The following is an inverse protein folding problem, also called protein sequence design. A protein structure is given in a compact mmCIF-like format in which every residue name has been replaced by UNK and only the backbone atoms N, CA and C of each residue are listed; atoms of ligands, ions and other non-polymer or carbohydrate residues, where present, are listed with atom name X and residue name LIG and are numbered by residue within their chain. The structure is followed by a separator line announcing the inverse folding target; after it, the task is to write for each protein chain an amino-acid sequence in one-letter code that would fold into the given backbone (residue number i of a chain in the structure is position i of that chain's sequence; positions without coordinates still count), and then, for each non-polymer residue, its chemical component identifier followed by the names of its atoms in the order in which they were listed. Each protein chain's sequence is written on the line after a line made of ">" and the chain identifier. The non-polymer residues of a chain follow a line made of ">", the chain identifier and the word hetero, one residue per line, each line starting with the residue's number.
data_IF_840911434294
#
_entry.id   IF_840911434294
#
_cell.length_a   1.000
_cell.length_b   1.000
_cell.length_c   1.000
_cell.angle_alpha   90.00
_cell.angle_beta   90.00
_cell.angle_gamma   90.00
#
_symmetry.space_group_name_H-M   'P 1'
#
loop_
_entity.id
_entity.type
_entity.pdbx_description
1 polymer ?
#
# COMPACT_ATOMS: atom_id res chain seq x y z
N UNK A 1 2.08 4.07 42.28
CA UNK A 1 0.76 4.38 41.62
C UNK A 1 0.72 5.65 41.16
N UNK A 2 0.80 5.57 39.49
CA UNK A 2 0.86 6.86 38.48
C UNK A 2 -0.74 7.68 38.30
N UNK A 3 -0.42 8.44 38.95
CA UNK A 3 -1.50 9.40 39.48
C UNK A 3 -1.77 9.86 37.81
N UNK A 4 -3.66 9.69 37.86
CA UNK A 4 -4.19 10.69 36.73
C UNK A 4 -3.78 11.74 36.38
N UNK A 5 -2.85 12.41 35.32
CA UNK A 5 -2.84 13.60 35.22
C UNK A 5 -3.99 14.39 34.69
N UNK A 6 -4.80 15.46 35.48
CA UNK A 6 -5.87 16.78 35.26
C UNK A 6 -5.82 17.70 34.54
N UNK A 7 -4.30 17.91 33.96
CA UNK A 7 -4.03 19.09 33.34
C UNK A 7 -4.70 18.70 31.79
N UNK A 8 -4.76 19.76 31.25
CA UNK A 8 -5.76 19.89 29.79
C UNK A 8 -4.93 21.15 28.96
N UNK A 9 -5.34 20.82 27.85
CA UNK A 9 -4.80 22.00 26.80
C UNK A 9 -5.66 22.22 25.81
N UNK A 10 -6.11 23.51 25.74
CA UNK A 10 -7.47 23.31 24.60
C UNK A 10 -6.51 24.26 23.28
N UNK A 11 -6.50 23.90 22.09
CA UNK A 11 -6.14 24.62 21.16
C UNK A 11 -6.79 25.56 20.10
N UNK A 12 -7.13 26.84 19.70
CA UNK A 12 -7.47 27.65 18.97
C UNK A 12 -7.57 27.22 17.68
N UNK A 13 -8.30 28.14 16.98
CA UNK A 13 -7.81 28.33 15.74
C UNK A 13 -7.03 29.30 14.61
N UNK A 14 -6.97 30.05 15.68
CA UNK A 14 -5.44 31.25 15.62
C UNK A 14 -4.22 30.65 16.40
N UNK A 15 -4.36 29.31 16.30
CA UNK A 15 -3.04 28.28 16.65
C UNK A 15 -2.64 29.05 18.34
N UNK A 16 -3.59 29.68 19.31
CA UNK A 16 -2.97 29.74 20.82
C UNK A 16 -3.61 28.75 21.43
N UNK A 17 -2.88 28.36 22.27
CA UNK A 17 -2.93 27.63 23.36
C UNK A 17 -3.64 27.88 24.69
N UNK A 18 -4.42 27.29 25.17
CA UNK A 18 -4.53 27.41 26.82
C UNK A 18 -4.25 26.43 27.46
N UNK A 19 -3.48 26.02 28.44
CA UNK A 19 -3.21 24.97 29.40
C UNK A 19 -3.85 25.36 30.57
N UNK A 20 -4.72 24.12 31.20
CA UNK A 20 -5.23 24.71 31.82
C UNK A 20 -4.74 23.58 33.30
N UNK A 21 -4.42 23.95 34.73
CA UNK A 21 -3.74 22.96 35.50
C UNK A 21 -2.09 22.70 35.14
N UNK A 22 -1.39 22.40 36.61
CA UNK A 22 0.03 22.07 35.94
C UNK A 22 0.24 20.64 36.17
N UNK A 23 0.93 19.86 34.93
CA UNK A 23 1.44 18.21 35.41
C UNK A 23 1.67 17.69 36.57
N UNK A 24 1.57 16.67 36.42
CA UNK A 24 1.48 16.17 37.73
C UNK A 24 2.76 14.82 37.60
N UNK A 25 3.03 15.00 36.28
CA UNK A 25 4.21 13.97 35.62
C UNK A 25 4.93 14.60 34.95
N UNK A 26 6.34 14.08 34.80
CA UNK A 26 7.27 14.68 33.40
C UNK A 26 6.77 14.18 32.06
N UNK A 27 7.43 14.88 31.40
CA UNK A 27 6.95 14.73 30.31
C UNK A 27 8.09 13.13 29.44
N UNK A 28 6.77 12.14 29.16
CA UNK A 28 7.07 10.90 28.56
C UNK A 28 7.65 11.08 26.75
N UNK A 29 9.29 11.54 26.57
CA UNK A 29 9.61 11.29 25.41
C UNK A 29 9.92 10.05 24.71
N UNK A 30 10.07 9.21 25.35
CA UNK A 30 9.83 7.56 24.82
C UNK A 30 7.95 7.53 24.17
N UNK A 31 7.17 8.29 24.85
CA UNK A 31 5.52 7.92 24.38
C UNK A 31 5.59 8.92 23.17
N UNK A 32 6.37 10.10 23.08
CA UNK A 32 6.55 11.05 21.94
C UNK A 32 7.01 10.58 21.04
N UNK A 33 8.60 10.28 21.12
CA UNK A 33 8.95 9.55 19.83
C UNK A 33 8.22 8.23 18.87
N UNK A 34 7.43 7.78 19.71
CA UNK A 34 6.85 6.16 19.50
C UNK A 34 5.33 6.88 18.73
N UNK A 35 4.54 8.04 19.29
CA UNK A 35 3.60 9.03 18.48
C UNK A 35 4.31 9.43 17.22
N UNK A 36 4.82 10.12 17.27
CA UNK A 36 6.10 10.52 16.15
C UNK A 36 6.08 9.18 15.06
N UNK A 37 6.43 8.82 15.64
CA UNK A 37 7.05 7.35 14.49
C UNK A 37 5.50 6.67 13.69
N UNK A 38 4.73 7.03 14.91
CA UNK A 38 3.20 6.20 14.36
C UNK A 38 2.53 6.61 13.17
N UNK A 39 2.74 8.24 13.76
CA UNK A 39 2.03 9.38 12.22
C UNK A 39 2.85 8.87 11.04
N UNK A 40 4.42 8.61 10.97
CA UNK A 40 5.15 8.81 10.02
C UNK A 40 4.58 8.12 9.56
N UNK A 41 4.18 6.33 9.95
CA UNK A 41 3.86 5.69 9.51
C UNK A 41 2.65 5.55 8.47
N UNK A 42 1.78 5.84 9.12
CA UNK A 42 0.51 6.44 8.89
C UNK A 42 0.17 7.11 8.10
N UNK A 43 1.87 8.09 7.24
CA UNK A 43 1.51 8.99 6.61
C UNK A 43 2.51 8.61 4.76
N UNK A 44 3.03 7.44 5.38
CA UNK A 44 3.74 6.67 4.41
C UNK A 44 2.84 5.33 3.85
N UNK A 45 1.94 4.90 4.95
CA UNK A 45 0.95 4.06 4.45
C UNK A 45 0.25 4.51 3.44
N UNK A 46 -0.41 5.94 3.12
CA UNK A 46 -1.10 6.51 2.10
C UNK A 46 -0.26 7.06 1.35
N UNK A 47 0.96 7.29 0.95
CA UNK A 47 1.92 7.84 0.04
C UNK A 47 2.21 7.20 -0.74
N UNK A 48 2.53 6.14 -0.04
CA UNK A 48 3.23 4.50 -1.07
C UNK A 48 1.95 3.85 -1.14
N UNK A 49 2.25 3.37 -2.28
CA UNK A 49 1.66 2.06 -2.58
C UNK A 49 1.89 0.55 -2.59
N UNK A 50 3.30 0.71 -1.87
CA UNK A 50 4.24 -0.47 -1.51
C UNK A 50 3.37 -1.89 -0.73
N UNK A 51 3.84 -2.44 -0.52
CA UNK A 51 3.34 -3.68 0.48
C UNK A 51 3.80 -3.07 2.26
N UNK A 52 2.59 -3.35 3.00
CA UNK A 52 2.46 -2.61 3.96
C UNK A 52 3.71 -3.41 5.10
N UNK A 53 4.33 -4.31 4.99
CA UNK A 53 5.40 -5.00 5.50
C UNK A 53 6.48 -4.40 5.29
N UNK A 54 6.90 -4.12 4.08
CA UNK A 54 7.99 -2.93 3.96
C UNK A 54 7.72 -2.06 4.25
N UNK A 55 6.86 -1.26 4.94
CA UNK A 55 6.84 0.47 5.01
C UNK A 55 7.42 0.18 6.83
N UNK A 56 6.80 -1.46 7.44
CA UNK A 56 6.92 -1.60 8.75
C UNK A 56 8.31 -1.87 8.89
N UNK A 57 8.85 -2.91 8.04
CA UNK A 57 10.44 -3.24 8.50
C UNK A 57 11.38 -2.02 7.97
N UNK A 58 11.10 -1.25 7.44
CA UNK A 58 11.90 0.13 6.98
C UNK A 58 11.89 0.81 8.31
N UNK A 59 10.61 1.09 9.17
CA UNK A 59 10.40 1.58 10.35
C UNK A 59 10.91 0.52 11.66
N UNK A 60 11.25 -0.66 11.62
CA UNK A 60 11.66 -1.42 12.54
C UNK A 60 13.07 -1.10 12.69
N UNK A 61 13.68 -0.74 11.07
CA UNK A 61 15.50 -0.88 10.86
C UNK A 61 16.12 -0.09 11.50
N UNK A 62 15.41 1.50 11.56
CA UNK A 62 15.25 2.90 12.15
C UNK A 62 15.41 2.74 13.46
N UNK A 63 14.64 2.08 13.87
CA UNK A 63 14.31 1.69 15.78
C UNK A 63 15.14 0.96 16.32
N UNK A 64 15.94 0.05 15.58
CA UNK A 64 16.81 -0.84 16.45
C UNK A 64 18.39 -0.22 16.28
N UNK A 65 18.65 0.98 15.65
CA UNK A 65 19.57 1.84 15.96
C UNK A 65 19.63 2.63 17.05
N UNK A 66 18.27 2.92 17.94
CA UNK A 66 18.32 4.01 18.52
C UNK A 66 17.88 3.82 20.10
N UNK A 67 17.46 2.64 20.05
CA UNK A 67 17.66 1.79 22.08
C UNK A 67 16.39 0.65 22.26
N UNK A 68 16.29 -0.01 23.13
CA UNK A 68 15.36 -1.24 23.58
C UNK A 68 14.21 -0.85 24.40
N UNK A 69 14.17 1.11 24.86
CA UNK A 69 13.54 0.94 25.13
C UNK A 69 11.90 1.61 24.93
N UNK A 70 12.30 1.81 23.54
CA UNK A 70 11.41 2.18 22.23
C UNK A 70 10.59 0.96 22.06
N UNK A 71 11.03 -0.47 21.66
CA UNK A 71 10.44 -1.23 21.01
C UNK A 71 9.45 -1.87 22.29
N UNK A 72 9.90 -2.14 23.52
CA UNK A 72 8.63 -2.11 24.30
C UNK A 72 7.68 -1.33 24.36
N UNK A 73 7.74 -0.08 24.08
CA UNK A 73 6.48 1.01 24.13
C UNK A 73 5.65 1.15 22.44
N UNK A 74 6.36 0.04 21.75
CA UNK A 74 5.24 -0.29 20.45
C UNK A 74 4.16 -1.09 20.60
N UNK A 75 3.04 -0.34 19.52
CA UNK A 75 2.43 -1.76 19.40
C UNK A 75 3.10 -2.95 19.00
N UNK A 76 2.55 -4.24 18.80
CA UNK A 76 2.63 -5.27 17.98
C UNK A 76 2.72 -4.95 17.02
N UNK A 77 3.42 -5.84 15.40
CA UNK A 77 3.20 -5.63 14.59
C UNK A 77 2.03 -5.78 14.14
N UNK A 78 1.59 -6.79 14.10
CA UNK A 78 0.26 -7.25 13.85
C UNK A 78 -0.87 -5.48 14.20
N UNK A 79 -1.17 -4.77 15.31
CA UNK A 79 -1.28 -3.74 15.24
C UNK A 79 -1.42 -2.84 14.24
N UNK A 80 0.04 -2.36 14.42
CA UNK A 80 0.83 -1.35 13.67
C UNK A 80 -0.22 -1.96 11.89
N UNK A 81 0.24 -3.24 11.44
CA UNK A 81 -0.05 -3.32 9.91
C UNK A 81 -1.94 -2.94 9.83
N UNK A 82 -2.45 -3.47 10.93
CA UNK A 82 -3.78 -3.15 11.23
C UNK A 82 -4.40 -1.86 11.29
N UNK A 83 -3.45 -1.16 11.74
CA UNK A 83 -4.07 0.22 12.00
C UNK A 83 -3.52 1.00 10.16
N UNK A 84 -2.47 0.61 9.80
CA UNK A 84 -1.88 0.83 8.12
C UNK A 84 -2.69 0.63 7.14
N UNK A 85 -2.93 -0.56 7.44
CA UNK A 85 -4.29 -1.29 6.24
C UNK A 85 -5.84 -0.11 6.49
N UNK A 86 -5.90 0.10 7.56
CA UNK A 86 -7.07 1.03 8.22
C UNK A 86 -6.92 2.11 7.17
N UNK A 87 -5.83 2.99 7.57
CA UNK A 87 -5.51 4.63 6.76
C UNK A 87 -5.67 4.47 5.42
N UNK A 88 -5.55 2.73 4.87
CA UNK A 88 -5.11 2.73 3.36
C UNK A 88 -6.69 3.06 2.71
N UNK A 89 -7.52 2.23 3.41
CA UNK A 89 -9.06 1.80 3.07
C UNK A 89 -9.71 3.31 3.19
N UNK A 90 -8.93 4.05 4.01
CA UNK A 90 -9.85 5.64 3.67
C UNK A 90 -9.75 6.02 2.44
N UNK A 91 -8.80 6.30 1.78
CA UNK A 91 -8.48 6.63 0.74
C UNK A 91 -8.58 6.00 -0.58
N UNK A 92 -8.77 4.81 -0.50
CA UNK A 92 -8.69 3.59 -1.61
C UNK A 92 -10.43 3.41 -2.15
N UNK A 93 -10.88 2.82 -3.14
CA UNK A 93 -12.10 2.51 -3.16
C UNK A 93 -12.44 1.51 -2.62
N UNK A 94 -13.81 0.81 -2.34
CA UNK A 94 -14.07 -0.81 -1.65
C UNK A 94 -13.74 -1.53 -2.72
N UNK A 95 -13.26 -2.72 -2.37
CA UNK A 95 -12.87 -3.90 -3.44
C UNK A 95 -14.19 -4.41 -3.91
N UNK A 96 -14.45 -4.00 -5.40
CA UNK A 96 -15.84 -4.85 -5.84
C UNK A 96 -15.75 -6.15 -5.89
N UNK A 97 -16.92 -6.49 -5.63
CA UNK A 97 -17.48 -8.03 -4.90
C UNK A 97 -18.09 -9.02 -6.34
N UNK A 98 -18.35 -7.59 -7.36
CA UNK A 98 -18.67 -8.24 -9.01
C UNK A 98 -17.63 -7.40 -9.91
N UNK A 99 -18.54 -7.87 -11.39
CA UNK A 99 -17.16 -7.28 -12.45
C UNK A 99 -18.00 -5.50 -12.61
N UNK A 100 -19.37 -5.71 -12.67
CA UNK A 100 -20.39 -4.49 -12.59
C UNK A 100 -19.33 -3.35 -11.81
N UNK A 101 -19.36 -3.74 -10.41
CA UNK A 101 -18.54 -2.84 -9.62
C UNK A 101 -17.46 -1.87 -9.93
N UNK A 102 -16.77 -2.71 -10.95
CA UNK A 102 -15.84 -1.77 -11.02
C UNK A 102 -15.64 -0.57 -12.25
N UNK A 103 -15.27 0.24 -12.23
CA UNK A 103 -15.55 1.55 -12.76
C UNK A 103 -14.74 1.11 -13.98
N UNK A 104 -16.08 1.41 -15.36
CA UNK A 104 -15.77 1.59 -16.58
C UNK A 104 -16.20 3.21 -17.09
N UNK A 105 -14.76 3.76 -17.41
CA UNK A 105 -13.21 4.09 -17.89
C UNK A 105 -13.02 3.50 -16.24
N UNK A 106 -11.87 2.98 -15.73
CA UNK A 106 -10.80 3.23 -14.63
C UNK A 106 -10.20 4.43 -14.64
N UNK A 107 -9.83 5.06 -13.58
CA UNK A 107 -9.77 6.27 -12.87
C UNK A 107 -8.08 6.01 -13.73
N UNK A 108 -7.35 7.33 -14.10
CA UNK A 108 -5.88 7.38 -14.62
C UNK A 108 -4.93 6.47 -13.77
N UNK A 109 -4.87 7.23 -12.39
CA UNK A 109 -4.10 6.72 -11.69
C UNK A 109 -3.94 5.30 -11.34
N UNK A 110 -4.97 4.51 -11.50
CA UNK A 110 -4.97 2.49 -12.04
C UNK A 110 -4.59 2.30 -13.39
N UNK A 111 -4.71 3.26 -14.18
CA UNK A 111 -4.18 2.94 -15.27
C UNK A 111 -2.74 2.99 -15.97
N UNK A 112 -1.94 3.73 -14.65
CA UNK A 112 0.02 3.76 -14.84
C UNK A 112 0.69 3.70 -13.72
N UNK A 113 2.05 3.27 -14.26
CA UNK A 113 2.47 3.13 -13.56
C UNK A 113 3.03 3.88 -11.85
N UNK A 114 3.89 3.82 -11.43
CA UNK A 114 4.33 4.62 -9.95
C UNK A 114 5.66 5.44 -10.70
N UNK A 115 5.83 5.33 -11.97
CA UNK A 115 6.73 6.24 -12.50
C UNK A 115 6.18 6.91 -13.55
N UNK A 116 4.74 6.84 -13.83
CA UNK A 116 3.49 7.58 -14.25
C UNK A 116 3.61 7.26 -16.18
N UNK A 117 3.95 6.28 -16.32
CA UNK A 117 4.24 5.54 -17.42
C UNK A 117 3.03 4.89 -17.26
N UNK A 118 1.95 4.98 -19.13
CA UNK A 118 1.06 3.86 -19.29
C UNK A 118 1.24 1.98 -19.15
N UNK A 119 -0.04 1.64 -18.45
CA UNK A 119 0.35 0.69 -18.16
C UNK A 119 -1.22 -0.46 -18.15
N UNK A 120 -2.19 0.06 -18.17
CA UNK A 120 -3.69 -0.16 -18.97
C UNK A 120 -3.63 -0.36 -20.60
N UNK A 121 -3.44 -1.31 -21.32
CA UNK A 121 -3.14 -1.30 -22.51
C UNK A 121 -5.00 -1.44 -22.75
N UNK A 122 -5.45 -2.39 -22.15
CA UNK A 122 -6.87 -2.93 -22.85
C UNK A 122 -7.82 -3.29 -21.57
N UNK A 123 -9.11 -2.44 -22.20
CA UNK A 123 -10.24 -2.58 -20.57
C UNK A 123 -11.66 -2.41 -21.75
N UNK A 124 -11.89 -4.04 -21.62
CA UNK A 124 -13.02 -4.02 -23.31
C UNK A 124 -13.40 -5.70 -22.45
N UNK A 125 -14.32 -6.09 -23.54
CA UNK A 125 -14.94 -7.42 -23.80
C UNK A 125 -13.67 -8.38 -24.63
N UNK A 126 -13.64 -9.36 -23.88
CA UNK A 126 -12.77 -10.36 -24.24
C UNK A 126 -13.75 -11.70 -24.30
N UNK A 127 -14.29 -12.08 -25.57
CA UNK A 127 -15.13 -13.57 -25.23
C UNK A 127 -16.38 -13.27 -24.38
N UNK A 128 -16.75 -12.03 -24.73
CA UNK A 128 -17.71 -11.54 -23.94
C UNK A 128 -17.69 -11.01 -22.65
N UNK A 129 -17.02 -11.48 -21.91
CA UNK A 129 -16.24 -10.92 -20.53
C UNK A 129 -15.39 -9.84 -20.22
N UNK A 130 -15.50 -8.83 -19.76
CA UNK A 130 -14.59 -7.89 -19.27
C UNK A 130 -13.35 -8.35 -18.59
N UNK A 131 -12.68 -8.03 -19.50
CA UNK A 131 -10.83 -8.49 -19.07
C UNK A 131 -10.34 -7.30 -19.71
N UNK A 132 -8.79 -6.85 -18.22
CA UNK A 132 -8.01 -6.29 -18.25
C UNK A 132 -6.69 -7.14 -18.81
N UNK A 133 -6.07 -5.70 -19.91
CA UNK A 133 -4.29 -6.06 -19.93
C UNK A 133 -3.73 -4.93 -19.83
N UNK A 134 -2.48 -5.50 -19.10
CA UNK A 134 -1.91 -4.62 -18.16
C UNK A 134 -0.04 -4.42 -19.01
N UNK A 135 0.29 -4.01 -19.25
CA UNK A 135 1.99 -4.26 -20.01
C UNK A 135 2.48 -2.44 -19.99
N UNK A 136 3.27 -2.46 -19.94
CA UNK A 136 4.45 -1.16 -20.35
C UNK A 136 4.60 -1.47 -22.34
N UNK A 137 5.06 -0.03 -22.61
CA UNK A 137 5.35 -0.23 -23.85
C UNK A 137 6.80 -1.15 -24.49
N UNK A 138 7.99 -0.86 -22.98
CA UNK A 138 9.23 -1.19 -22.89
C UNK A 138 8.56 -2.78 -23.07
N UNK A 139 8.16 -3.46 -22.21
CA UNK A 139 7.80 -4.32 -21.86
C UNK A 139 7.35 -5.36 -23.44
N UNK A 140 6.52 -4.83 -23.79
CA UNK A 140 5.80 -5.07 -24.87
C UNK A 140 7.20 -5.43 -25.98
N UNK A 141 7.94 -4.07 -26.40
CA UNK A 141 9.21 -3.95 -27.15
C UNK A 141 9.65 -5.59 -26.90
N UNK A 142 10.37 -5.55 -25.81
CA UNK A 142 11.27 -6.58 -25.16
C UNK A 142 10.71 -7.73 -25.84
N UNK A 143 9.00 -8.23 -25.60
CA UNK A 143 8.86 -9.42 -25.60
C UNK A 143 8.75 -9.39 -27.00
N UNK A 144 8.58 -8.35 -28.45
CA UNK A 144 8.64 -8.83 -30.05
C UNK A 144 9.91 -9.17 -30.48
N UNK A 145 11.44 -9.11 -29.11
CA UNK A 145 12.58 -9.16 -29.47
C UNK A 145 13.06 -10.43 -29.22
N UNK A 146 12.17 -10.92 -28.30
CA UNK A 146 12.35 -12.90 -27.71
C UNK A 146 11.59 -13.54 -29.05
N UNK A 147 12.96 -14.79 -29.05
CA UNK A 147 12.69 -15.87 -29.92
C UNK A 147 11.34 -16.36 -28.95
N UNK A 148 10.96 -16.53 -27.84
CA UNK A 148 10.28 -17.43 -27.43
C UNK A 148 9.60 -16.41 -26.19
N UNK A 149 8.30 -16.78 -25.76
CA UNK A 149 7.21 -16.62 -24.57
C UNK A 149 7.08 -17.66 -24.06
N UNK A 150 7.30 -17.26 -22.35
CA UNK A 150 6.01 -18.47 -21.80
C UNK A 150 4.72 -17.97 -21.41
N UNK A 151 4.06 -18.49 -21.25
CA UNK A 151 2.57 -18.01 -20.33
C UNK A 151 2.10 -18.88 -19.73
N UNK A 152 1.32 -18.41 -18.16
CA UNK A 152 1.30 -19.09 -17.23
C UNK A 152 -0.11 -18.47 -16.70
N UNK A 153 -0.88 -19.08 -16.59
CA UNK A 153 -2.47 -19.35 -15.79
C UNK A 153 -2.48 -19.50 -14.44
N UNK A 154 -2.82 -18.45 -13.57
CA UNK A 154 -3.32 -18.53 -12.37
C UNK A 154 -4.72 -17.97 -11.98
N UNK A 155 -5.08 -19.23 -10.95
CA UNK A 155 -6.78 -19.64 -11.09
C UNK A 155 -6.70 -18.92 -9.82
N UNK A 156 -5.58 -19.40 -8.52
CA UNK A 156 -6.05 -19.45 -6.97
C UNK A 156 -5.71 -18.01 -6.63
N UNK A 157 -4.82 -17.40 -7.26
CA UNK A 157 -4.80 -15.73 -7.04
C UNK A 157 -5.33 -15.25 -7.35
N UNK A 158 -6.54 -15.21 -8.38
CA UNK A 158 -7.06 -14.37 -9.47
C UNK A 158 -7.94 -13.19 -8.50
N UNK A 159 -8.38 -12.36 -8.59
CA UNK A 159 -9.38 -11.50 -7.67
C UNK A 159 -11.00 -12.60 -8.22
N UNK A 160 -11.67 -12.52 -7.33
CA UNK A 160 -12.73 -13.14 -7.41
C UNK A 160 -14.00 -12.88 -8.47
N UNK A 161 -13.85 -11.74 -9.20
CA UNK A 161 -14.69 -10.67 -9.76
C UNK A 161 -13.93 -11.09 -11.68
N UNK A 162 -13.05 -11.74 -11.29
CA UNK A 162 -12.22 -12.40 -12.94
C UNK A 162 -11.89 -13.79 -12.95
N UNK A 163 -11.37 -14.46 -13.75
CA UNK A 163 -11.63 -16.32 -13.94
C UNK A 163 -10.17 -16.33 -13.56
N UNK A 164 -9.11 -15.52 -14.18
CA UNK A 164 -7.74 -15.64 -14.06
C UNK A 164 -7.04 -14.90 -14.25
N UNK A 165 -5.92 -14.77 -13.73
CA UNK A 165 -4.58 -13.67 -13.91
C UNK A 165 -3.81 -14.77 -14.52
N UNK A 166 -3.86 -14.09 -16.07
CA UNK A 166 -2.99 -14.74 -17.21
C UNK A 166 -1.33 -13.93 -17.14
N UNK A 167 -0.10 -14.44 -17.12
CA UNK A 167 1.09 -13.86 -17.55
C UNK A 167 1.54 -14.26 -18.34
N UNK A 168 2.53 -13.34 -19.09
CA UNK A 168 3.06 -13.85 -20.49
C UNK A 168 4.56 -13.07 -19.87
N UNK A 169 5.60 -14.04 -19.93
CA UNK A 169 7.07 -13.78 -19.47
C UNK A 169 7.89 -14.24 -20.83
N UNK A 170 8.93 -12.94 -20.72
CA UNK A 170 10.50 -13.23 -21.53
C UNK A 170 10.96 -14.01 -20.92
N UNK A 171 12.18 -14.88 -21.04
CA UNK A 171 13.40 -15.41 -20.45
C UNK A 171 14.39 -14.97 -21.31
N UNK A 172 15.27 -14.52 -20.12
CA UNK A 172 16.94 -14.11 -20.46
C UNK A 172 17.80 -14.45 -19.72
N UNK A 173 18.67 -14.81 -20.01
CA UNK A 173 19.56 -15.26 -18.75
C UNK A 173 19.58 -15.93 -17.48
N UNK A 174 18.65 -17.14 -17.58
CA UNK A 174 18.21 -17.71 -16.35
C UNK A 174 17.33 -17.23 -15.48
N UNK A 175 16.69 -16.20 -16.31
CA UNK A 175 15.49 -15.45 -15.63
C UNK A 175 14.17 -15.08 -16.26
N UNK A 176 12.90 -15.59 -16.37
CA UNK A 176 11.96 -15.67 -16.18
C UNK A 176 10.72 -14.40 -15.39
N UNK A 177 11.06 -13.08 -16.68
CA UNK A 177 10.12 -11.96 -16.02
C UNK A 177 9.00 -12.08 -16.76
N UNK A 178 7.69 -11.41 -15.99
CA UNK A 178 6.56 -11.30 -16.79
C UNK A 178 6.38 -9.69 -17.05
N UNK A 179 6.02 -9.81 -18.37
CA UNK A 179 6.16 -8.79 -19.25
C UNK A 179 4.56 -7.89 -19.70
N UNK A 180 3.80 -9.22 -19.59
CA UNK A 180 2.29 -8.66 -19.69
C UNK A 180 1.45 -9.07 -18.40
N UNK A 181 0.32 -8.84 -18.03
CA UNK A 181 -0.61 -9.24 -16.96
C UNK A 181 -1.82 -9.33 -17.77
N UNK A 182 -2.54 -10.21 -17.96
CA UNK A 182 -4.12 -9.82 -18.58
C UNK A 182 -5.03 -10.95 -16.85
N UNK A 183 -5.80 -9.78 -16.48
CA UNK A 183 -7.03 -10.56 -15.64
C UNK A 183 -7.97 -10.77 -17.06
N UNK A 184 -8.86 -11.68 -17.21
CA UNK A 184 -9.22 -12.50 -17.83
C UNK A 184 -10.67 -12.62 -17.02
N UNK A 185 -12.01 -12.05 -17.71
CA UNK A 185 -13.28 -12.54 -17.09
C UNK A 185 -13.82 -13.36 -17.39
#
# INVERSE_FOLDING_TARGET
>A
VCVKCKATATSYSDSSIVVRDEHTHLPDETAKIVLEMRQNLKRKAIEESGPIDRIVEEVFHNINIKSNDLVINLPSIRTLKNSLQKQRRKTRPPIPQTIEQLPSPLSESYCKTTQGEWFLLYDGLLGGTRSLICATYKDITYLSQQEHWYGDGTFYTCPSIFYQVYSIHAYYDGISAPCVFALLG
#
